data_IF_268205823642
#
_entry.id   IF_268205823642
#
_cell.length_a   1.000
_cell.length_b   1.000
_cell.length_c   1.000
_cell.angle_alpha   90.00
_cell.angle_beta   90.00
_cell.angle_gamma   90.00
#
_symmetry.space_group_name_H-M   'P 1'
#
loop_
_entity.id
_entity.type
_entity.pdbx_description
1 polymer ?
#
# COMPACT_ATOMS: atom_id res chain seq x y z
N UNK A 1 -34.17 28.40 24.24
CA UNK A 1 -32.58 28.62 24.29
C UNK A 1 -31.67 27.01 24.10
N UNK A 2 -32.11 26.45 25.26
CA UNK A 2 -31.17 25.08 25.75
C UNK A 2 -31.26 23.80 25.06
N UNK A 3 -32.81 23.84 23.97
CA UNK A 3 -33.08 22.76 22.98
C UNK A 3 -32.24 22.72 21.79
N UNK A 4 -31.62 24.07 21.12
CA UNK A 4 -30.58 24.71 20.36
C UNK A 4 -29.88 23.85 20.05
N UNK A 5 -28.71 24.19 21.34
CA UNK A 5 -27.46 23.88 22.42
C UNK A 5 -27.65 22.16 21.88
N UNK A 6 -28.62 21.69 22.72
CA UNK A 6 -28.97 20.00 22.73
C UNK A 6 -28.99 19.22 20.91
N UNK A 7 -29.60 19.86 20.13
CA UNK A 7 -29.11 19.83 18.96
C UNK A 7 -28.23 20.33 18.15
N UNK A 8 -27.72 20.85 18.63
CA UNK A 8 -26.25 21.30 18.24
C UNK A 8 -25.41 20.48 18.47
N UNK A 9 -25.13 20.23 20.06
CA UNK A 9 -23.95 18.83 20.26
C UNK A 9 -24.57 17.58 19.70
N UNK A 10 -25.73 17.22 19.45
CA UNK A 10 -26.10 15.93 18.72
C UNK A 10 -25.91 15.94 17.62
N UNK A 11 -25.64 17.07 16.53
CA UNK A 11 -25.59 16.98 14.86
C UNK A 11 -23.83 16.67 15.09
N UNK A 12 -22.93 17.40 16.32
CA UNK A 12 -21.12 17.27 16.49
C UNK A 12 -21.38 16.20 16.81
N UNK A 13 -22.01 15.02 17.28
CA UNK A 13 -21.35 13.58 17.68
C UNK A 13 -21.97 12.74 16.84
N UNK A 14 -22.74 12.83 15.59
CA UNK A 14 -22.88 12.33 14.62
C UNK A 14 -21.85 12.92 13.53
N UNK A 15 -21.97 13.59 12.80
CA UNK A 15 -20.48 14.38 12.30
C UNK A 15 -19.18 13.64 12.49
N UNK A 16 -19.12 13.82 13.68
CA UNK A 16 -17.70 13.54 14.23
C UNK A 16 -17.51 11.95 13.89
N UNK A 17 -18.39 10.89 14.53
CA UNK A 17 -18.27 9.57 14.36
C UNK A 17 -18.61 9.19 12.87
N UNK A 18 -18.71 10.01 11.82
CA UNK A 18 -18.17 9.55 10.52
C UNK A 18 -16.57 9.24 9.76
N UNK A 19 -16.42 10.59 10.58
CA UNK A 19 -14.61 10.94 10.06
C UNK A 19 -13.85 9.51 10.26
N UNK A 20 -14.15 8.39 10.77
CA UNK A 20 -13.62 7.05 10.96
C UNK A 20 -13.89 6.66 9.82
N UNK A 21 -14.28 6.24 8.67
CA UNK A 21 -14.33 5.54 7.42
C UNK A 21 -13.98 6.06 6.23
N UNK A 22 -13.28 7.25 6.42
CA UNK A 22 -12.99 7.98 4.98
C UNK A 22 -11.51 7.54 4.62
N UNK A 23 -10.99 7.01 5.52
CA UNK A 23 -9.44 6.92 5.61
C UNK A 23 -8.76 5.10 5.74
N UNK A 24 -9.52 4.59 5.01
CA UNK A 24 -8.80 2.99 4.66
C UNK A 24 -9.33 2.87 3.29
N UNK A 25 -9.21 3.51 2.65
CA UNK A 25 -8.88 3.33 1.28
C UNK A 25 -7.84 2.33 1.06
N UNK A 26 -7.90 1.10 0.28
CA UNK A 26 -6.94 0.83 0.27
C UNK A 26 -6.32 0.84 -1.13
N UNK A 27 -5.43 1.43 -0.65
CA UNK A 27 -4.05 1.93 -2.02
C UNK A 27 -4.06 0.90 -2.37
N UNK A 28 -4.96 0.48 -3.43
CA UNK A 28 -4.91 -0.25 -4.74
C UNK A 28 -3.98 0.60 -5.21
N UNK A 29 -2.53 1.02 -4.98
CA UNK A 29 -1.64 1.50 -5.74
C UNK A 29 -0.79 0.99 -7.33
N UNK A 30 -2.04 1.50 -7.86
CA UNK A 30 -1.03 1.55 -9.17
C UNK A 30 0.19 0.80 -9.43
N UNK A 31 -0.24 -0.49 -10.10
CA UNK A 31 0.80 -1.11 -9.91
C UNK A 31 1.12 -1.55 -11.31
N UNK A 32 2.60 -1.47 -11.44
CA UNK A 32 3.35 -1.67 -13.17
C UNK A 32 3.48 -2.94 -12.80
N UNK A 33 3.24 -3.44 -14.13
CA UNK A 33 3.74 -5.08 -14.78
C UNK A 33 4.86 -5.61 -14.23
N UNK A 34 5.72 -6.73 -13.87
CA UNK A 34 6.02 -7.39 -13.26
C UNK A 34 6.38 -7.38 -11.87
N UNK A 35 7.57 -7.97 -11.47
CA UNK A 35 7.32 -8.33 -9.89
C UNK A 35 8.98 -7.58 -8.85
N UNK A 36 8.49 -7.54 -7.86
CA UNK A 36 9.69 -7.11 -7.01
C UNK A 36 11.20 -8.15 -7.51
N UNK A 37 12.31 -7.95 -7.78
CA UNK A 37 13.44 -8.77 -7.03
C UNK A 37 13.54 -9.17 -6.00
N UNK A 38 13.34 -10.68 -6.09
CA UNK A 38 13.65 -11.36 -4.57
C UNK A 38 14.99 -10.89 -3.70
N UNK A 39 14.84 -10.84 -2.19
CA UNK A 39 15.89 -10.03 -1.62
C UNK A 39 16.26 -11.30 -0.91
N UNK A 40 17.44 -11.32 -0.50
CA UNK A 40 17.38 -12.43 1.03
C UNK A 40 16.82 -12.02 2.16
N UNK A 41 16.21 -13.28 2.82
CA UNK A 41 15.79 -13.28 4.07
C UNK A 41 16.80 -12.43 5.61
N UNK A 42 16.42 -11.63 5.92
CA UNK A 42 17.33 -11.11 6.96
C UNK A 42 18.06 -9.90 6.52
N UNK A 43 18.02 -9.48 5.04
CA UNK A 43 18.61 -8.10 4.85
C UNK A 43 17.14 -7.32 5.12
N UNK A 44 18.09 -5.94 6.03
CA UNK A 44 17.74 -4.69 6.15
C UNK A 44 18.39 -3.92 5.51
N UNK A 45 17.09 -3.20 4.47
CA UNK A 45 18.11 -2.16 4.26
C UNK A 45 17.72 -0.39 4.84
N UNK A 46 17.84 0.69 4.31
CA UNK A 46 18.26 1.76 5.13
C UNK A 46 16.43 1.94 5.17
N UNK A 47 15.88 1.92 6.81
CA UNK A 47 14.38 2.71 6.72
C UNK A 47 14.24 4.03 6.05
N UNK A 48 13.77 3.39 5.21
CA UNK A 48 13.63 5.08 4.42
C UNK A 48 12.78 5.17 2.99
N UNK A 49 11.30 5.56 3.58
CA UNK A 49 10.31 5.48 2.41
C UNK A 49 11.09 6.45 1.18
N UNK A 50 11.43 5.88 0.03
CA UNK A 50 11.93 6.46 -1.01
C UNK A 50 10.77 6.33 -2.16
N UNK A 51 9.69 5.62 -2.38
CA UNK A 51 8.42 5.84 -2.80
C UNK A 51 7.18 5.42 -2.14
N UNK A 52 6.10 5.88 -2.58
CA UNK A 52 5.11 5.37 -1.98
C UNK A 52 4.10 4.07 -2.81
N UNK A 53 4.40 3.72 -4.21
CA UNK A 53 3.84 3.21 -4.99
C UNK A 53 4.95 3.03 -6.25
N UNK A 54 4.02 1.96 -7.27
CA UNK A 54 5.30 1.80 -8.98
C UNK A 54 5.06 3.07 -9.17
N UNK A 55 4.81 3.91 -9.15
CA UNK A 55 4.13 5.10 -9.99
C UNK A 55 4.96 6.78 -9.53
N UNK A 56 5.37 5.96 -8.67
CA UNK A 56 6.78 6.90 -8.03
C UNK A 56 7.95 6.65 -8.23
N UNK A 57 8.29 5.88 -8.91
CA UNK A 57 9.29 5.15 -9.81
C UNK A 57 9.11 5.59 -11.22
N UNK A 58 10.61 5.69 -11.78
CA UNK A 58 10.47 6.16 -13.14
C UNK A 58 10.38 4.50 -14.03
N UNK A 59 9.58 4.85 -15.10
CA UNK A 59 9.79 4.07 -16.08
C UNK A 59 8.89 3.00 -15.72
N UNK A 60 9.30 1.57 -16.09
CA UNK A 60 8.97 0.97 -15.75
C UNK A 60 9.68 -0.42 -13.82
N UNK A 61 10.37 0.90 -13.41
CA UNK A 61 10.96 0.52 -11.91
C UNK A 61 9.99 -0.03 -11.16
N UNK A 62 9.42 -0.70 -10.32
CA UNK A 62 8.42 -0.93 -9.07
C UNK A 62 9.24 -0.62 -7.41
N UNK A 63 8.45 0.13 -6.60
CA UNK A 63 8.60 0.38 -5.66
C UNK A 63 8.28 -1.17 -3.99
N UNK A 64 9.92 -1.40 -3.79
CA UNK A 64 10.05 -2.47 -3.49
C UNK A 64 10.17 -2.46 -1.99
N UNK A 65 9.72 -3.26 -1.01
CA UNK A 65 10.38 -3.32 0.51
C UNK A 65 11.70 -3.62 0.23
N UNK A 66 13.15 -3.03 0.82
CA UNK A 66 14.12 -3.74 1.10
C UNK A 66 14.40 -4.25 2.59
N UNK A 67 13.35 -4.64 3.37
CA UNK A 67 13.14 -5.31 4.64
C UNK A 67 13.14 -4.10 5.71
N UNK A 68 13.07 -2.29 5.09
CA UNK A 68 12.03 -1.43 6.55
C UNK A 68 11.69 -0.28 5.76
N UNK A 69 12.11 -0.04 5.12
CA UNK A 69 11.59 1.14 3.70
C UNK A 69 11.42 0.72 2.36
N UNK A 70 10.93 1.25 1.39
CA UNK A 70 10.81 1.06 0.47
C UNK A 70 11.80 2.03 -1.03
N UNK A 71 12.26 1.17 -1.82
CA UNK A 71 12.96 1.99 -2.83
C UNK A 71 12.44 1.35 -4.36
N UNK A 72 12.81 1.91 -5.18
CA UNK A 72 12.82 1.64 -6.42
C UNK A 72 13.71 0.86 -7.18
N UNK A 73 13.27 -0.32 -8.23
CA UNK A 73 13.93 -1.45 -8.06
C UNK A 73 13.40 -1.89 -9.62
N UNK A 74 14.46 -2.44 -10.52
CA UNK A 74 13.43 -2.72 -11.67
C UNK A 74 12.93 -3.94 -11.23
N UNK A 75 12.17 -4.28 -12.48
CA UNK A 75 11.04 -5.20 -12.59
C UNK A 75 11.51 -6.25 -13.01
N UNK A 76 11.28 -7.45 -12.39
CA UNK A 76 11.12 -8.93 -12.81
C UNK A 76 10.21 -9.23 -13.54
N UNK A 77 10.94 -9.66 -14.83
CA UNK A 77 9.66 -10.74 -15.49
C UNK A 77 10.13 -12.32 -15.67
N UNK A 78 8.98 -12.83 -14.73
CA UNK A 78 8.83 -14.65 -15.01
C UNK A 78 8.60 -14.78 -16.91
N UNK A 79 9.52 -15.56 -17.24
CA UNK A 79 9.07 -16.25 -18.92
C UNK A 79 7.60 -17.00 -18.22
N UNK A 80 6.44 -16.98 -18.34
CA UNK A 80 5.39 -18.15 -18.52
C UNK A 80 5.86 -19.48 -19.20
N UNK A 81 6.78 -20.30 -18.87
CA UNK A 81 6.99 -21.54 -19.14
C UNK A 81 6.00 -22.33 -18.90
N UNK A 82 5.42 -23.03 -20.00
CA UNK A 82 4.41 -24.11 -19.64
C UNK A 82 4.21 -25.04 -18.63
N UNK A 83 3.27 -25.17 -18.06
CA UNK A 83 3.29 -26.41 -16.50
C UNK A 83 3.71 -25.71 -15.40
N UNK A 84 3.06 -24.74 -14.35
CA UNK A 84 3.43 -24.55 -13.26
C UNK A 84 2.24 -23.54 -12.50
N UNK A 85 1.36 -24.34 -11.90
CA UNK A 85 0.43 -23.77 -10.78
C UNK A 85 0.66 -22.66 -10.27
N UNK A 86 0.64 -21.38 -10.75
CA UNK A 86 0.94 -20.48 -9.91
C UNK A 86 0.33 -20.07 -8.70
N UNK A 87 0.72 -20.93 -7.42
CA UNK A 87 0.21 -20.31 -6.34
C UNK A 87 -0.13 -18.41 -6.16
N UNK A 88 -1.11 -17.91 -6.42
CA UNK A 88 -1.11 -16.86 -5.81
C UNK A 88 -0.76 -16.77 -4.33
N UNK A 89 0.16 -15.89 -4.01
CA UNK A 89 0.75 -16.14 -3.03
C UNK A 89 -0.28 -14.68 -2.00
N UNK A 90 -1.32 -15.89 -1.25
CA UNK A 90 -1.51 -15.45 0.09
C UNK A 90 -0.66 -15.56 0.76
N UNK A 91 -0.86 -14.33 1.69
CA UNK A 91 -0.08 -13.82 3.08
C UNK A 91 0.96 -12.64 2.54
N UNK A 92 0.65 -11.66 3.14
CA UNK A 92 1.01 -10.69 4.08
C UNK A 92 0.54 -10.17 5.29
N UNK A 93 0.55 -10.16 6.82
CA UNK A 93 0.18 -9.55 7.72
C UNK A 93 -0.44 -8.07 7.57
#
# INVERSE_FOLDING_TARGET
>A
MKTGTVFVLLAFLVMGLEVAWAQKSPVKGQRKPGFCPEVPKGTVGICAEMCSGDYSCPGRAKCCSNGCGHVCKAAVFKKVGSGGLGKAGLNSD
#
